data_IF_134522169639
#
_entry.id   IF_134522169639
#
_cell.length_a   1.000
_cell.length_b   1.000
_cell.length_c   1.000
_cell.angle_alpha   90.00
_cell.angle_beta   90.00
_cell.angle_gamma   90.00
#
_symmetry.space_group_name_H-M   'P 1'
#
loop_
_entity.id
_entity.type
_entity.pdbx_description
1 polymer ?
#
# COMPACT_ATOMS: atom_id res chain seq x y z
N UNK A 1 60.86 16.33 -3.47
CA UNK A 1 61.10 15.05 -2.98
C UNK A 1 60.51 15.18 -1.42
N UNK A 2 61.05 15.78 -0.10
CA UNK A 2 60.51 15.38 0.94
C UNK A 2 59.59 16.55 0.96
N UNK A 3 59.07 17.53 0.34
CA UNK A 3 58.17 18.55 0.59
C UNK A 3 57.06 18.09 -0.19
N UNK A 4 57.26 17.25 -1.24
CA UNK A 4 56.07 16.61 -2.38
C UNK A 4 55.02 15.99 -1.58
N UNK A 5 56.46 14.85 -0.95
CA UNK A 5 55.68 14.10 0.19
C UNK A 5 54.42 14.14 1.23
N UNK A 6 55.41 15.71 1.99
CA UNK A 6 54.33 16.10 2.69
C UNK A 6 53.45 16.86 2.05
N UNK A 7 53.18 17.25 1.36
CA UNK A 7 52.02 18.07 0.35
C UNK A 7 51.07 17.01 0.31
N UNK A 8 51.25 15.14 -0.35
CA UNK A 8 50.43 14.56 -0.20
C UNK A 8 50.01 14.11 0.61
N UNK A 9 50.52 13.79 2.20
CA UNK A 9 50.06 13.50 3.03
C UNK A 9 48.83 14.37 3.59
N UNK A 10 49.03 15.60 3.41
CA UNK A 10 48.13 16.69 3.71
C UNK A 10 46.60 16.66 2.94
N UNK A 11 46.88 16.23 1.67
CA UNK A 11 46.12 16.04 0.72
C UNK A 11 44.80 15.20 0.75
N UNK A 12 46.26 13.51 1.14
CA UNK A 12 45.13 12.86 1.59
C UNK A 12 43.92 12.31 2.84
N UNK A 13 44.96 13.27 3.64
CA UNK A 13 43.98 13.49 5.21
C UNK A 13 42.66 14.64 4.94
N UNK A 14 42.80 15.69 4.11
CA UNK A 14 42.16 16.49 4.05
C UNK A 14 40.78 15.65 2.53
N UNK A 15 40.80 14.88 2.09
CA UNK A 15 40.30 14.10 1.22
C UNK A 15 39.68 13.01 1.87
N UNK A 16 40.12 12.32 2.54
CA UNK A 16 39.34 11.50 3.58
C UNK A 16 38.65 12.33 4.67
N UNK A 17 38.85 13.73 5.09
CA UNK A 17 37.83 14.47 5.67
C UNK A 17 36.71 14.59 5.63
N UNK A 18 36.97 14.83 4.10
CA UNK A 18 36.05 15.41 2.99
C UNK A 18 35.16 13.87 2.91
N UNK A 19 35.33 12.84 2.33
CA UNK A 19 34.77 11.90 2.16
C UNK A 19 34.05 11.25 3.27
N UNK A 20 34.58 11.25 4.60
CA UNK A 20 33.68 11.25 5.99
C UNK A 20 32.67 11.78 6.58
N UNK A 21 32.93 12.71 6.18
CA UNK A 21 31.96 13.91 6.23
C UNK A 21 31.03 13.81 5.19
N UNK A 22 31.08 13.24 4.57
CA UNK A 22 29.60 13.04 3.22
C UNK A 22 29.41 11.69 3.25
N UNK A 23 30.06 10.37 3.79
CA UNK A 23 29.58 9.09 3.65
C UNK A 23 28.88 9.45 5.49
N UNK A 24 29.20 10.14 6.59
CA UNK A 24 28.31 10.67 7.76
C UNK A 24 26.65 11.12 7.19
N UNK A 25 27.23 11.95 6.50
CA UNK A 25 25.49 12.90 5.96
C UNK A 25 24.91 11.73 5.57
N UNK A 26 25.32 10.99 4.55
CA UNK A 26 24.36 9.77 3.53
C UNK A 26 23.98 8.47 4.20
N UNK A 27 24.95 8.58 5.63
CA UNK A 27 23.94 7.68 7.09
C UNK A 27 23.17 8.29 7.46
N UNK A 28 23.05 9.44 8.07
CA UNK A 28 21.53 10.10 8.51
C UNK A 28 20.78 10.29 7.60
N UNK A 29 21.02 10.42 6.24
CA UNK A 29 19.88 10.72 5.09
C UNK A 29 19.74 8.91 5.58
N UNK A 30 20.02 8.15 5.20
CA UNK A 30 19.43 6.72 5.18
C UNK A 30 19.11 6.28 6.18
N UNK A 31 19.15 6.40 7.57
CA UNK A 31 18.56 6.41 8.44
C UNK A 31 17.39 6.92 8.78
N UNK A 32 16.85 8.35 8.09
CA UNK A 32 15.87 9.07 8.01
C UNK A 32 14.97 8.20 7.24
N UNK A 33 15.46 7.43 6.23
CA UNK A 33 14.62 7.14 5.37
C UNK A 33 13.86 5.68 5.58
N UNK A 34 14.70 5.08 6.55
CA UNK A 34 14.33 3.33 7.06
C UNK A 34 13.23 4.04 8.52
N UNK A 35 13.19 4.66 8.94
CA UNK A 35 12.10 5.12 10.18
C UNK A 35 11.01 5.54 9.31
N UNK A 36 9.74 4.77 9.02
CA UNK A 36 8.73 4.89 9.02
C UNK A 36 8.02 5.87 9.71
N UNK A 37 7.54 7.31 10.04
CA UNK A 37 7.49 8.47 10.52
C UNK A 37 6.18 7.06 11.60
N UNK A 38 6.50 7.61 12.84
CA UNK A 38 5.06 6.74 13.48
C UNK A 38 3.31 6.96 12.96
N UNK A 39 3.48 8.48 12.45
CA UNK A 39 2.21 9.02 11.83
C UNK A 39 1.95 8.26 10.50
N UNK A 40 2.81 8.27 9.60
CA UNK A 40 2.87 7.68 8.00
C UNK A 40 2.22 6.19 8.63
N UNK A 41 3.07 5.53 9.69
CA UNK A 41 1.98 4.03 9.84
C UNK A 41 0.74 3.96 10.26
N UNK A 42 0.89 4.94 11.59
CA UNK A 42 -0.72 5.08 11.87
C UNK A 42 -2.01 5.61 10.55
N UNK A 43 -1.36 6.38 9.55
CA UNK A 43 -2.53 6.88 8.53
C UNK A 43 -2.50 5.70 7.50
N UNK A 44 -1.66 4.98 7.69
CA UNK A 44 -1.64 3.97 6.92
C UNK A 44 -2.63 2.56 7.63
N UNK A 45 -2.38 2.51 8.62
CA UNK A 45 -3.43 1.35 9.97
C UNK A 45 -5.06 2.14 9.72
N UNK A 46 -4.92 3.28 9.58
CA UNK A 46 -6.19 3.72 9.26
C UNK A 46 -6.93 3.52 8.19
N UNK A 47 -6.35 3.82 6.81
CA UNK A 47 -6.76 3.84 5.78
C UNK A 47 -6.74 1.89 5.55
N UNK A 48 -6.48 1.42 6.31
CA UNK A 48 -6.68 -0.65 6.11
C UNK A 48 -7.76 -0.65 6.81
N UNK A 49 -8.11 0.05 7.77
CA UNK A 49 -9.28 -0.10 8.78
C UNK A 49 -10.60 0.32 8.02
N UNK A 50 -10.69 1.56 7.40
CA UNK A 50 -11.78 1.83 6.45
C UNK A 50 -11.75 1.45 5.41
N UNK A 51 -11.09 0.80 4.45
CA UNK A 51 -11.45 -0.18 3.82
C UNK A 51 -11.67 -1.40 4.45
N UNK A 52 -11.42 -2.27 4.82
CA UNK A 52 -12.00 -3.32 5.94
C UNK A 52 -13.54 -2.94 6.16
N UNK A 53 -14.03 -2.19 7.07
CA UNK A 53 -14.77 -1.42 7.21
C UNK A 53 -16.00 -1.47 5.71
N UNK A 54 -15.71 -0.90 5.13
CA UNK A 54 -16.49 -0.82 3.65
C UNK A 54 -16.63 -2.16 2.83
N UNK A 55 -15.73 -2.95 2.94
CA UNK A 55 -15.81 -4.32 2.26
C UNK A 55 -16.54 -5.25 3.38
N UNK A 56 -16.87 -5.06 4.43
CA UNK A 56 -17.58 -5.79 5.54
C UNK A 56 -18.65 -5.52 5.20
N UNK A 57 -18.80 -4.14 4.90
CA UNK A 57 -20.39 -3.31 4.87
C UNK A 57 -21.43 -3.99 3.25
N UNK A 58 -20.51 -4.37 2.60
CA UNK A 58 -20.61 -4.32 0.91
C UNK A 58 -20.68 -5.96 1.16
N UNK A 59 -20.20 -6.78 1.95
CA UNK A 59 -20.31 -8.41 1.81
C UNK A 59 -21.60 -8.54 2.74
N UNK A 60 -22.01 -7.77 3.52
CA UNK A 60 -23.22 -7.53 4.16
C UNK A 60 -24.61 -7.43 3.52
N UNK A 61 -24.31 -6.72 2.73
CA UNK A 61 -25.11 -6.15 1.80
C UNK A 61 -25.24 -7.11 0.30
N UNK A 62 -24.34 -7.78 0.12
CA UNK A 62 -24.11 -8.81 -0.36
C UNK A 62 -25.22 -9.81 -0.14
N UNK A 63 -24.90 -10.44 0.75
CA UNK A 63 -25.90 -11.69 1.17
C UNK A 63 -27.02 -11.09 1.81
N UNK A 64 -27.80 -9.78 2.30
CA UNK A 64 -29.01 -9.43 2.48
C UNK A 64 -30.06 -9.61 1.07
N UNK A 65 -29.07 -9.52 -0.60
CA UNK A 65 -29.58 -9.87 -1.65
C UNK A 65 -29.24 -11.31 -2.18
N UNK A 66 -29.40 -12.38 -1.25
CA UNK A 66 -29.02 -13.65 -1.33
C UNK A 66 -27.51 -14.04 -2.10
N UNK A 67 -26.84 -13.35 -2.29
CA UNK A 67 -25.64 -13.91 -2.88
C UNK A 67 -24.94 -14.31 -2.04
N UNK A 68 -24.02 -15.68 -2.76
CA UNK A 68 -23.36 -16.67 -2.23
C UNK A 68 -24.38 -17.36 -2.09
N UNK A 69 -25.56 -18.06 -2.58
CA UNK A 69 -26.73 -18.92 -2.94
C UNK A 69 -27.01 -19.21 -4.06
N UNK A 70 -27.62 -20.42 -4.40
CA UNK A 70 -28.26 -20.67 -5.81
C UNK A 70 -29.97 -20.58 -5.42
N UNK A 71 -30.56 -19.49 -6.29
CA UNK A 71 -31.84 -19.29 -6.52
C UNK A 71 -32.44 -19.87 -7.71
N UNK A 72 -33.54 -20.12 -7.58
CA UNK A 72 -34.19 -20.58 -9.36
C UNK A 72 -35.26 -19.50 -9.46
N UNK A 73 -35.16 -18.93 -10.33
CA UNK A 73 -36.44 -17.80 -10.12
C UNK A 73 -37.38 -18.29 -11.63
N UNK A 74 -38.51 -18.42 -11.47
CA UNK A 74 -38.94 -18.88 -12.67
C UNK A 74 -39.65 -18.31 -13.87
N UNK A 75 -40.15 -16.97 -12.97
CA UNK A 75 -40.52 -15.70 -13.52
C UNK A 75 -40.00 -14.80 -14.22
N UNK A 76 -39.91 -14.46 -15.49
CA UNK A 76 -39.25 -13.55 -16.13
C UNK A 76 -39.31 -12.09 -15.17
N UNK A 77 -40.63 -11.80 -14.88
CA UNK A 77 -41.02 -10.79 -13.55
C UNK A 77 -39.79 -10.29 -12.68
N UNK A 78 -40.19 -11.72 -12.00
CA UNK A 78 -39.36 -11.73 -10.99
C UNK A 78 -37.68 -11.65 -10.71
N UNK A 79 -37.11 -12.33 -12.31
CA UNK A 79 -35.50 -11.99 -12.70
C UNK A 79 -35.27 -10.75 -12.49
N UNK A 80 -36.14 -10.13 -13.55
CA UNK A 80 -35.91 -8.26 -13.58
C UNK A 80 -35.69 -7.64 -12.13
N UNK A 81 -36.68 -8.21 -11.53
CA UNK A 81 -36.86 -7.60 -10.20
C UNK A 81 -35.41 -8.04 -9.25
N UNK A 82 -34.77 -8.86 -9.22
CA UNK A 82 -33.66 -9.35 -8.66
C UNK A 82 -32.61 -9.22 -9.34
N UNK A 83 -32.79 -9.22 -10.64
CA UNK A 83 -31.42 -7.90 -11.25
C UNK A 83 -31.33 -6.72 -10.83
N UNK A 84 -32.85 -6.29 -10.83
CA UNK A 84 -32.00 -4.98 -10.34
C UNK A 84 -32.42 -4.14 -9.07
N UNK A 85 -32.14 -4.89 -7.74
CA UNK A 85 -32.04 -5.08 -6.66
C UNK A 85 -30.10 -5.09 -6.27
N UNK A 86 -29.58 -5.40 -7.18
CA UNK A 86 -28.38 -6.04 -6.95
C UNK A 86 -27.39 -5.05 -8.11
N UNK A 87 -26.27 -4.74 -7.79
CA UNK A 87 -25.32 -4.41 -8.61
C UNK A 87 -24.31 -5.41 -9.41
N UNK A 88 -24.26 -6.46 -8.57
CA UNK A 88 -23.93 -7.39 -8.97
C UNK A 88 -24.31 -8.29 -9.41
N UNK A 89 -24.64 -9.23 -10.40
CA UNK A 89 -25.30 -10.33 -10.26
C UNK A 89 -24.88 -12.09 -11.00
N UNK A 90 -25.06 -12.98 -10.98
CA UNK A 90 -24.56 -14.12 -11.87
C UNK A 90 -25.77 -14.79 -12.30
N UNK A 91 -26.21 -15.05 -13.40
CA UNK A 91 -27.02 -15.74 -13.75
C UNK A 91 -26.68 -16.82 -14.91
N UNK A 92 -27.09 -17.93 -14.67
CA UNK A 92 -27.52 -19.32 -15.43
C UNK A 92 -28.79 -19.31 -16.12
N UNK A 93 -28.91 -19.26 -16.77
CA UNK A 93 -30.00 -19.87 -18.00
C UNK A 93 -29.91 -21.26 -18.34
N UNK A 94 -31.18 -21.90 -17.64
CA UNK A 94 -31.44 -23.89 -18.74
C UNK A 94 -32.53 -23.09 -19.80
N UNK A 95 -32.09 -24.09 -20.56
CA UNK A 95 -32.12 -24.17 -21.93
C UNK A 95 -33.09 -25.17 -21.69
#
# INVERSE_FOLDING_TARGET
>A
MILDLFSWQILEKQLLTVLKAMEDKLDEEIASLEKPDADDLEVLRERRLQQMKRMAEKRKRWRSHRHGEYTEIPSEKDFFAAVKASERNNVQIQR
#
